data_IF_220802836148
#
_entry.id   IF_220802836148
#
_cell.length_a   1.000
_cell.length_b   1.000
_cell.length_c   1.000
_cell.angle_alpha   90.00
_cell.angle_beta   90.00
_cell.angle_gamma   90.00
#
_symmetry.space_group_name_H-M   'P 1'
#
loop_
_entity.id
_entity.type
_entity.pdbx_description
1 polymer ?
#
# COMPACT_ATOMS: atom_id res chain seq x y z
N UNK A 1 -24.06 6.90 25.95
CA UNK A 1 -23.74 6.57 24.74
C UNK A 1 -23.32 7.83 23.61
N UNK A 2 -23.75 8.91 23.70
CA UNK A 2 -23.85 10.22 22.96
C UNK A 2 -22.45 10.37 22.68
N UNK A 3 -21.92 10.84 24.13
CA UNK A 3 -20.36 11.57 24.26
C UNK A 3 -19.58 10.94 23.34
N UNK A 4 -19.25 9.96 23.70
CA UNK A 4 -17.75 8.87 23.60
C UNK A 4 -17.86 9.05 22.20
N UNK A 5 -19.18 8.77 21.57
CA UNK A 5 -19.42 8.56 19.82
C UNK A 5 -18.92 10.05 19.25
N UNK A 6 -19.07 11.28 19.91
CA UNK A 6 -18.95 12.50 19.18
C UNK A 6 -17.41 12.63 19.46
N UNK A 7 -17.08 12.23 20.53
CA UNK A 7 -14.95 12.31 21.18
C UNK A 7 -14.52 11.18 19.63
N UNK A 8 -14.82 10.10 19.40
CA UNK A 8 -14.40 9.29 18.35
C UNK A 8 -14.42 9.89 16.79
N UNK A 9 -15.66 10.74 16.66
CA UNK A 9 -15.44 10.98 15.95
C UNK A 9 -14.92 12.71 15.36
N UNK A 10 -14.51 13.50 16.69
CA UNK A 10 -13.97 14.56 16.01
C UNK A 10 -12.31 13.80 16.21
N UNK A 11 -11.90 12.69 16.78
CA UNK A 11 -10.51 12.30 16.84
C UNK A 11 -10.45 11.66 15.46
N UNK A 12 -10.85 11.04 14.54
CA UNK A 12 -11.56 10.44 13.50
C UNK A 12 -10.71 11.61 12.26
N UNK A 13 -11.46 12.71 12.44
CA UNK A 13 -12.02 13.62 11.39
C UNK A 13 -9.89 14.63 11.65
N UNK A 14 -9.71 14.63 12.57
CA UNK A 14 -8.59 15.23 12.97
C UNK A 14 -7.57 14.11 12.29
N UNK A 15 -7.40 12.64 12.15
CA UNK A 15 -6.59 12.27 11.94
C UNK A 15 -6.74 11.62 10.51
N UNK A 16 -8.07 11.83 9.76
CA UNK A 16 -8.68 12.44 8.57
C UNK A 16 -7.37 13.67 7.90
N UNK A 17 -7.82 14.72 8.51
CA UNK A 17 -7.30 15.99 8.35
C UNK A 17 -5.38 15.40 7.84
N UNK A 18 -4.97 15.26 8.97
CA UNK A 18 -3.52 15.34 9.30
C UNK A 18 -3.02 14.40 8.19
N UNK A 19 -3.88 12.70 8.14
CA UNK A 19 -3.13 12.18 6.66
C UNK A 19 -3.36 12.69 5.46
N UNK A 20 -4.05 13.22 5.01
CA UNK A 20 -3.91 14.42 4.04
C UNK A 20 -3.44 15.43 3.44
N UNK A 21 -2.97 15.74 4.54
CA UNK A 21 -1.81 17.20 4.72
C UNK A 21 -0.50 16.45 4.44
N UNK A 22 -0.16 15.43 5.22
CA UNK A 22 0.84 14.06 4.75
C UNK A 22 1.02 13.84 3.45
N UNK A 23 -0.38 13.13 2.81
CA UNK A 23 -0.26 13.10 1.41
C UNK A 23 0.16 14.31 0.83
N UNK A 24 -0.03 15.66 0.33
CA UNK A 24 -0.38 16.52 -0.30
C UNK A 24 1.69 17.04 -0.09
N UNK A 25 1.76 16.65 1.17
CA UNK A 25 3.34 17.42 1.53
C UNK A 25 4.24 16.23 0.55
N UNK A 26 4.15 14.96 1.01
CA UNK A 26 4.95 14.04 0.13
C UNK A 26 4.62 14.06 -1.31
N UNK A 27 3.82 14.99 -1.53
CA UNK A 27 3.78 14.58 -3.50
C UNK A 27 4.22 16.11 -3.63
N UNK A 28 4.60 16.83 -2.81
CA UNK A 28 4.85 18.09 -3.54
C UNK A 28 6.53 17.84 -2.91
N UNK A 29 7.07 17.34 -2.04
CA UNK A 29 8.36 16.93 -1.75
C UNK A 29 9.13 16.29 -2.94
N UNK A 30 8.21 15.51 -3.86
CA UNK A 30 8.81 14.24 -5.02
C UNK A 30 8.13 15.25 -6.29
N UNK A 31 8.15 16.25 -6.08
CA UNK A 31 7.59 17.08 -7.89
C UNK A 31 6.52 16.54 -8.29
N UNK A 32 5.33 15.49 -7.61
CA UNK A 32 4.19 14.78 -8.28
C UNK A 32 3.03 15.11 -8.49
N UNK A 33 2.52 15.36 -9.23
CA UNK A 33 1.07 16.09 -9.40
C UNK A 33 0.27 15.31 -8.91
N UNK A 34 -1.06 15.80 -8.69
CA UNK A 34 -2.22 14.63 -7.81
C UNK A 34 -2.84 14.14 -9.18
N UNK A 35 -2.68 15.08 -10.29
CA UNK A 35 -3.24 14.85 -11.78
C UNK A 35 -2.07 13.40 -12.23
N UNK A 36 -1.39 13.64 -12.59
CA UNK A 36 -0.21 12.52 -13.16
C UNK A 36 -0.39 11.55 -12.33
N UNK A 37 -0.17 11.61 -10.48
CA UNK A 37 -0.27 10.43 -9.60
C UNK A 37 -1.74 9.06 -10.65
N UNK A 38 -3.04 10.22 -10.67
CA UNK A 38 -3.88 9.81 -10.67
C UNK A 38 -4.39 9.12 -12.31
N UNK A 39 -3.24 9.64 -13.42
CA UNK A 39 -3.15 8.81 -14.76
C UNK A 39 -2.17 7.76 -14.70
N UNK A 40 -1.49 8.03 -14.19
CA UNK A 40 -0.15 6.62 -13.65
C UNK A 40 -0.76 5.31 -13.38
N UNK A 41 -1.83 5.41 -12.05
CA UNK A 41 -2.43 5.02 -11.31
C UNK A 41 -3.51 4.18 -13.05
N UNK A 42 -3.89 5.04 -13.63
CA UNK A 42 -5.06 4.15 -14.82
C UNK A 42 -4.00 3.58 -15.46
N UNK A 43 -2.70 3.55 -16.06
CA UNK A 43 -2.34 3.29 -16.91
C UNK A 43 -1.36 1.89 -16.45
N UNK A 44 -1.01 2.25 -14.77
CA UNK A 44 -0.59 1.15 -14.11
C UNK A 44 -1.81 -0.35 -14.18
N UNK A 45 -2.83 0.13 -13.84
CA UNK A 45 -4.04 -0.75 -13.58
C UNK A 45 -4.00 -1.59 -15.13
N UNK A 46 -3.85 -0.75 -16.20
CA UNK A 46 -4.01 -1.60 -17.58
C UNK A 46 -2.88 -2.36 -17.59
N UNK A 47 -1.40 -2.09 -17.52
CA UNK A 47 -0.29 -2.60 -17.65
C UNK A 47 -0.96 -4.19 -16.57
N UNK A 48 -1.17 -4.11 -15.54
CA UNK A 48 -1.48 -4.99 -14.44
C UNK A 48 -2.06 -6.19 -15.42
N UNK A 49 -3.35 -5.75 -15.90
CA UNK A 49 -4.37 -6.54 -16.63
C UNK A 49 -3.79 -7.46 -17.60
N UNK A 50 -2.86 -7.00 -18.74
CA UNK A 50 -1.67 -7.43 -19.40
C UNK A 50 -0.67 -8.69 -18.90
N UNK A 51 -0.30 -8.84 -17.25
CA UNK A 51 0.56 -9.50 -16.83
C UNK A 51 0.23 -10.49 -16.36
N UNK A 52 -0.42 -11.71 -17.58
CA UNK A 52 -0.50 -12.64 -17.45
C UNK A 52 -0.43 -13.84 -16.10
N UNK A 53 1.02 -13.85 -16.42
CA UNK A 53 2.09 -14.58 -15.53
C UNK A 53 2.27 -14.29 -13.83
N UNK A 54 1.50 -13.04 -13.93
CA UNK A 54 1.39 -12.53 -12.46
C UNK A 54 -0.14 -13.15 -11.45
N UNK A 55 -0.20 -13.29 -10.30
CA UNK A 55 -1.40 -13.85 -9.65
C UNK A 55 -2.47 -12.95 -9.97
N UNK A 56 -3.74 -13.33 -9.53
CA UNK A 56 -4.97 -13.02 -9.91
C UNK A 56 -5.12 -12.03 -9.34
N UNK A 57 -4.90 -12.31 -7.70
CA UNK A 57 -4.85 -10.72 -6.80
C UNK A 57 -4.53 -9.32 -7.36
N UNK A 58 -4.02 -9.42 -8.03
CA UNK A 58 -3.35 -8.59 -8.68
C UNK A 58 -4.59 -7.35 -9.57
N UNK A 59 -5.51 -7.62 -9.83
CA UNK A 59 -6.57 -7.42 -10.07
C UNK A 59 -7.48 -6.67 -9.31
N UNK A 60 -7.14 -7.29 -7.83
CA UNK A 60 -7.97 -6.68 -6.80
C UNK A 60 -7.43 -6.03 -5.90
N UNK A 61 -6.57 -5.57 -5.83
CA UNK A 61 -5.35 -4.85 -5.12
C UNK A 61 -5.88 -3.67 -4.96
N UNK A 62 -6.13 -2.91 -3.73
CA UNK A 62 -6.28 -1.43 -3.35
C UNK A 62 -6.22 -0.38 -4.61
N UNK A 63 -6.31 0.85 -4.51
CA UNK A 63 -5.52 2.07 -5.41
C UNK A 63 -4.70 2.41 -4.19
N UNK A 64 -5.14 2.39 -3.22
CA UNK A 64 -4.08 2.99 -2.05
C UNK A 64 -3.04 1.96 -2.56
N UNK A 65 -3.03 0.92 -2.14
CA UNK A 65 -1.73 -0.02 -2.32
C UNK A 65 -1.05 0.43 -4.03
N UNK A 66 -1.55 0.74 -4.70
CA UNK A 66 -0.59 1.11 -5.97
C UNK A 66 0.12 2.42 -5.87
N UNK A 67 -1.03 3.50 -5.45
CA UNK A 67 -0.80 4.75 -5.24
C UNK A 67 0.41 4.62 -4.15
N UNK A 68 0.46 4.50 -3.45
CA UNK A 68 1.70 3.74 -2.43
C UNK A 68 3.19 3.45 -3.32
N UNK A 69 3.21 2.69 -4.04
CA UNK A 69 3.84 2.31 -5.23
C UNK A 69 4.50 3.25 -5.73
N UNK A 70 3.44 4.07 -6.63
CA UNK A 70 3.72 5.59 -6.80
C UNK A 70 4.45 6.22 -6.58
N UNK A 71 3.90 6.44 -5.50
CA UNK A 71 4.38 8.11 -4.85
C UNK A 71 6.22 7.06 -4.25
N UNK A 72 6.36 6.06 -3.74
CA UNK A 72 7.60 5.61 -3.14
C UNK A 72 8.87 5.52 -4.23
N UNK A 73 8.01 5.49 -5.31
CA UNK A 73 8.81 5.53 -6.66
C UNK A 73 9.52 6.64 -7.53
N UNK A 74 8.49 8.00 -6.99
CA UNK A 74 8.87 9.04 -7.77
C UNK A 74 8.27 9.32 -9.29
N UNK A 75 6.51 8.55 -9.08
CA UNK A 75 6.05 8.16 -10.63
C UNK A 75 6.95 7.48 -11.81
N UNK A 76 8.07 7.05 -11.07
CA UNK A 76 8.87 6.23 -12.23
C UNK A 76 8.28 5.29 -12.46
N UNK A 77 7.15 4.80 -13.43
CA UNK A 77 6.43 3.66 -14.01
C UNK A 77 7.49 2.65 -14.32
N UNK A 78 8.68 2.48 -14.49
CA UNK A 78 9.64 1.22 -14.99
C UNK A 78 10.10 0.91 -13.74
N UNK A 79 10.38 1.56 -12.52
CA UNK A 79 10.66 1.13 -11.16
C UNK A 79 9.38 0.89 -10.93
N UNK A 80 8.27 1.51 -10.84
CA UNK A 80 6.84 0.63 -10.11
C UNK A 80 6.86 -0.68 -10.88
N UNK A 81 6.51 -1.32 -11.67
CA UNK A 81 6.77 -2.53 -12.40
C UNK A 81 7.69 -3.33 -12.15
N UNK A 82 8.76 -2.74 -12.55
CA UNK A 82 10.06 -4.57 -11.29
C UNK A 82 9.48 -3.99 -10.20
N UNK A 83 9.40 -3.66 -9.19
CA UNK A 83 8.85 -3.61 -8.17
C UNK A 83 7.42 -4.52 -7.27
N UNK A 84 6.94 -4.33 -8.46
CA UNK A 84 5.59 -5.17 -8.61
C UNK A 84 6.00 -6.57 -8.69
N UNK A 85 6.21 -6.44 -9.78
CA UNK A 85 6.91 -8.10 -10.67
C UNK A 85 7.86 -8.86 -9.08
N UNK A 86 8.63 -8.47 -8.48
CA UNK A 86 9.44 -8.71 -7.29
C UNK A 86 8.74 -9.07 -6.55
N UNK A 87 7.40 -7.75 -5.83
CA UNK A 87 6.96 -8.17 -5.09
C UNK A 87 5.87 -9.53 -5.42
N UNK A 88 5.08 -9.81 -6.13
CA UNK A 88 4.09 -10.66 -6.17
C UNK A 88 5.21 -11.98 -6.90
N UNK A 89 6.69 -12.17 -7.31
CA UNK A 89 7.09 -13.69 -7.43
C UNK A 89 8.33 -13.92 -6.19
N UNK A 90 8.20 -13.23 -4.79
CA UNK A 90 8.81 -13.69 -3.89
C UNK A 90 7.39 -13.72 -3.23
N UNK A 91 6.80 -13.13 -2.87
CA UNK A 91 4.86 -13.68 -2.24
C UNK A 91 4.57 -14.81 -2.56
N UNK A 92 4.59 -15.41 -4.04
CA UNK A 92 4.08 -16.55 -4.12
C UNK A 92 4.94 -17.55 -3.64
N UNK A 93 6.35 -17.50 -3.78
CA UNK A 93 7.64 -18.16 -3.89
C UNK A 93 8.13 -18.44 -2.09
N UNK A 94 8.03 -17.77 -1.60
CA UNK A 94 8.93 -17.48 -0.35
C UNK A 94 8.16 -18.27 0.85
N UNK A 95 8.86 -19.04 1.68
CA UNK A 95 8.44 -19.18 2.32
C UNK A 95 7.95 -18.66 3.93
N UNK A 96 8.57 -17.64 4.21
CA UNK A 96 8.23 -16.21 5.17
C UNK A 96 6.88 -15.76 5.02
N UNK A 97 6.30 -16.04 4.08
CA UNK A 97 4.61 -16.07 3.76
C UNK A 97 4.43 -16.90 3.56
N UNK A 98 4.45 -18.29 3.71
CA UNK A 98 3.74 -19.52 4.06
C UNK A 98 3.15 -19.66 5.69
N UNK A 99 2.24 -20.02 5.94
CA UNK A 99 2.24 -20.70 7.50
C UNK A 99 2.45 -19.48 8.43
N UNK A 100 1.40 -17.82 8.07
CA UNK A 100 1.87 -16.90 9.28
C UNK A 100 0.16 -16.88 10.17
N UNK A 101 0.75 -17.96 11.25
CA UNK A 101 0.11 -18.41 12.39
C UNK A 101 0.09 -16.91 13.32
N UNK A 102 -0.47 -16.18 13.88
CA UNK A 102 -0.10 -15.45 14.86
C UNK A 102 0.01 -15.75 16.06
N UNK A 103 -0.46 -16.83 16.57
CA UNK A 103 -0.71 -18.19 17.50
C UNK A 103 0.24 -19.00 17.83
N UNK A 104 1.07 -19.26 16.44
CA UNK A 104 2.85 -20.00 16.72
C UNK A 104 3.49 -19.74 18.18
N UNK A 105 3.87 -20.75 18.37
CA UNK A 105 4.50 -20.46 19.77
C UNK A 105 5.83 -20.49 19.46
N UNK A 106 6.48 -20.10 18.33
CA UNK A 106 7.74 -19.71 18.00
C UNK A 106 7.69 -18.17 17.71
N UNK A 107 7.17 -17.76 17.07
CA UNK A 107 6.65 -16.31 16.81
C UNK A 107 5.99 -15.72 18.34
N UNK A 108 5.47 -16.21 19.17
CA UNK A 108 4.79 -15.69 20.37
C UNK A 108 6.48 -15.79 21.26
N UNK A 109 7.38 -16.57 21.37
CA UNK A 109 8.39 -16.31 22.08
C UNK A 109 9.52 -15.27 21.73
N UNK A 110 9.63 -15.28 19.90
CA UNK A 110 10.02 -14.07 19.67
C UNK A 110 9.81 -12.68 20.16
N UNK A 111 8.90 -12.60 20.42
CA UNK A 111 7.83 -10.71 20.28
C UNK A 111 8.18 -11.00 21.94
N UNK A 112 8.47 -12.00 22.45
CA UNK A 112 8.17 -11.56 24.24
C UNK A 112 10.23 -11.07 24.56
N UNK A 113 10.89 -11.31 23.61
CA UNK A 113 12.19 -10.83 23.48
C UNK A 113 12.76 -9.29 23.22
N UNK A 114 11.69 -8.74 22.82
CA UNK A 114 12.05 -7.97 22.49
C UNK A 114 11.20 -6.66 23.15
#
# INVERSE_FOLDING_TARGET
>A
MSAKKTILENELEKYEKLFNEMKEFTLKEIDYSREQLQLDLEHLKQWLKDQHHLPECRLKENDNFLLTYLAGCKGSMEKVKRKLDIYYSVRGKSQIYRDRDPLDENYRKMSDIW
#
